data_IF_365786695562
#
_entry.id   IF_365786695562
#
_cell.length_a   1.000
_cell.length_b   1.000
_cell.length_c   1.000
_cell.angle_alpha   90.00
_cell.angle_beta   90.00
_cell.angle_gamma   90.00
#
_symmetry.space_group_name_H-M   'P 1'
#
loop_
_entity.id
_entity.type
_entity.pdbx_description
1 polymer ?
#
# COMPACT_ATOMS: atom_id res chain seq x y z
N UNK A 1 30.86 3.18 11.51
CA UNK A 1 30.78 3.32 12.46
C UNK A 1 29.42 2.45 12.80
N UNK A 2 29.72 1.09 12.95
CA UNK A 2 28.56 -0.09 12.90
C UNK A 2 28.17 0.20 14.73
N UNK A 3 26.66 -0.12 14.74
CA UNK A 3 26.12 -0.12 16.01
C UNK A 3 25.04 -1.40 16.07
N UNK A 4 26.59 -2.34 16.49
CA UNK A 4 25.74 -3.97 16.55
C UNK A 4 25.02 -3.69 18.01
N UNK A 5 23.53 -3.50 18.12
CA UNK A 5 22.99 -4.15 19.02
C UNK A 5 22.38 -5.47 19.48
N UNK A 6 23.53 -5.89 20.05
CA UNK A 6 23.09 -7.48 20.48
C UNK A 6 21.53 -7.37 21.48
N UNK A 7 20.84 -8.09 20.99
CA UNK A 7 19.58 -8.68 21.67
C UNK A 7 19.84 -9.81 22.34
N UNK A 8 19.63 -9.91 23.51
CA UNK A 8 19.96 -11.11 24.52
C UNK A 8 18.44 -11.89 23.91
N UNK A 9 19.03 -13.68 24.16
CA UNK A 9 17.73 -14.15 23.93
C UNK A 9 16.17 -14.22 24.39
N UNK A 10 15.38 -14.57 23.73
CA UNK A 10 13.90 -14.83 24.37
C UNK A 10 13.86 -16.40 25.04
N UNK A 11 14.08 -15.95 26.34
CA UNK A 11 13.14 -16.85 27.04
C UNK A 11 11.82 -16.99 27.28
N UNK A 12 10.88 -18.04 26.64
CA UNK A 12 9.32 -18.14 26.50
C UNK A 12 8.75 -18.00 28.03
N UNK A 13 9.25 -16.92 29.24
CA UNK A 13 8.41 -16.56 30.49
C UNK A 13 7.20 -15.89 30.24
N UNK A 14 5.91 -16.30 30.50
CA UNK A 14 4.54 -15.26 30.59
C UNK A 14 4.86 -14.41 31.50
N UNK A 15 4.76 -13.33 31.52
CA UNK A 15 4.33 -12.46 32.95
C UNK A 15 3.36 -11.20 32.21
N UNK A 16 2.94 -10.35 33.62
CA UNK A 16 2.11 -11.53 34.82
C UNK A 16 0.66 -11.20 34.73
N UNK A 17 -0.02 -12.20 35.71
CA UNK A 17 -1.33 -12.45 35.42
C UNK A 17 -2.67 -11.40 36.09
N UNK A 18 -3.20 -10.58 34.97
CA UNK A 18 -4.52 -9.89 35.63
C UNK A 18 -5.79 -11.13 35.95
N UNK A 19 -6.04 -10.88 37.11
CA UNK A 19 -7.24 -12.04 37.41
C UNK A 19 -8.68 -10.49 37.42
N UNK A 20 -9.69 -11.12 36.39
CA UNK A 20 -10.69 -10.92 36.01
C UNK A 20 -11.76 -10.85 37.01
N UNK A 21 -12.59 -10.10 36.96
CA UNK A 21 -13.99 -9.47 38.17
C UNK A 21 -14.00 -10.89 39.08
N UNK A 22 -14.15 -12.18 38.06
CA UNK A 22 -14.40 -13.53 38.77
C UNK A 22 -13.47 -14.19 39.06
N UNK A 23 -11.85 -13.80 39.28
CA UNK A 23 -10.50 -14.46 39.68
C UNK A 23 -10.25 -15.91 38.54
N UNK A 24 -10.60 -15.58 37.05
CA UNK A 24 -9.91 -16.46 36.36
C UNK A 24 -8.72 -15.13 35.49
N UNK A 25 -7.88 -16.38 35.40
CA UNK A 25 -6.14 -15.42 34.85
C UNK A 25 -6.56 -14.83 33.15
N UNK A 26 -6.63 -13.40 32.81
CA UNK A 26 -6.67 -13.42 31.73
C UNK A 26 -5.04 -12.64 31.25
N UNK A 27 -4.64 -13.11 30.36
CA UNK A 27 -3.37 -13.41 29.46
C UNK A 27 -4.03 -11.95 28.62
N UNK A 28 -3.21 -10.89 29.17
CA UNK A 28 -3.21 -9.50 28.19
C UNK A 28 -1.95 -9.71 27.25
N UNK A 29 -2.85 -10.70 25.80
CA UNK A 29 -2.20 -10.70 24.40
C UNK A 29 -1.69 -9.11 24.18
N UNK A 30 -0.41 -9.12 24.70
CA UNK A 30 0.32 -7.90 24.05
C UNK A 30 0.37 -7.79 22.25
N UNK A 31 0.45 -6.92 21.70
CA UNK A 31 0.16 -7.41 20.03
C UNK A 31 2.00 -6.89 19.36
N UNK A 32 1.88 -8.11 19.05
CA UNK A 32 3.40 -8.16 18.36
C UNK A 32 3.30 -7.92 17.08
N UNK A 33 4.04 -6.78 16.68
CA UNK A 33 4.10 -6.41 15.51
C UNK A 33 5.94 -5.63 14.91
N UNK A 34 6.16 -6.45 13.67
CA UNK A 34 7.45 -6.39 13.08
C UNK A 34 7.18 -5.30 12.27
N UNK A 35 7.97 -4.28 12.29
CA UNK A 35 7.93 -2.66 11.37
C UNK A 35 9.16 -3.32 10.03
N UNK A 36 8.81 -3.45 9.22
CA UNK A 36 9.83 -4.13 7.80
C UNK A 36 10.08 -2.70 7.04
N UNK A 37 10.88 -1.64 7.20
CA UNK A 37 11.60 -0.94 6.78
C UNK A 37 12.21 -0.61 5.24
N UNK A 38 12.51 -0.18 4.44
CA UNK A 38 12.71 0.35 3.45
C UNK A 38 13.54 1.62 3.34
N UNK A 39 14.69 1.71 3.63
CA UNK A 39 15.48 2.72 3.72
C UNK A 39 15.52 3.69 2.25
N UNK A 40 15.25 2.99 1.52
CA UNK A 40 15.54 3.29 0.03
C UNK A 40 14.10 4.67 -0.35
N UNK A 41 13.18 3.98 0.20
CA UNK A 41 11.97 4.37 -0.04
C UNK A 41 11.66 6.20 0.30
N UNK A 42 11.25 6.65 -0.65
CA UNK A 42 10.53 7.95 -0.84
C UNK A 42 11.72 8.80 -1.04
N UNK A 43 11.41 9.96 -0.64
CA UNK A 43 12.60 11.41 -1.10
C UNK A 43 13.63 11.68 -0.12
N UNK A 44 12.97 11.16 1.45
CA UNK A 44 13.87 11.42 2.55
C UNK A 44 13.91 10.07 3.41
N UNK A 45 15.29 9.87 3.94
CA UNK A 45 15.01 8.98 5.17
C UNK A 45 14.15 9.05 6.03
N UNK A 46 13.51 8.14 6.68
CA UNK A 46 12.38 8.53 7.91
C UNK A 46 13.43 7.97 9.57
N UNK A 47 13.98 7.07 9.57
CA UNK A 47 14.83 6.76 10.38
C UNK A 47 14.69 7.20 11.50
N UNK A 48 14.80 9.04 11.59
CA UNK A 48 14.75 9.87 12.65
C UNK A 48 13.68 10.02 13.26
N UNK A 49 12.27 9.96 12.64
CA UNK A 49 11.20 9.38 12.77
C UNK A 49 10.62 8.53 13.48
N UNK A 50 11.09 7.09 13.21
CA UNK A 50 10.70 6.04 13.52
C UNK A 50 10.75 5.59 14.80
N UNK A 51 11.99 6.14 15.95
CA UNK A 51 11.78 5.72 17.25
C UNK A 51 10.15 6.34 18.28
N UNK A 52 9.84 7.64 17.66
CA UNK A 52 9.19 8.07 17.85
C UNK A 52 7.73 7.08 17.75
N UNK A 53 7.45 6.73 16.22
CA UNK A 53 6.49 5.86 16.36
C UNK A 53 6.43 4.77 16.98
N UNK A 54 7.87 4.39 17.49
CA UNK A 54 7.74 2.81 17.97
C UNK A 54 7.73 3.38 19.27
N UNK A 55 7.99 3.78 19.82
CA UNK A 55 7.36 4.75 21.24
C UNK A 55 6.47 4.51 21.93
N UNK A 56 5.86 5.32 20.51
CA UNK A 56 4.26 5.52 20.50
C UNK A 56 3.58 4.20 20.44
N UNK A 57 3.61 3.20 19.64
CA UNK A 57 3.17 2.21 19.86
C UNK A 57 3.32 1.22 21.15
N UNK A 58 4.77 1.33 21.57
CA UNK A 58 4.92 0.41 22.67
C UNK A 58 4.12 1.34 23.73
N UNK A 59 3.89 2.61 23.87
CA UNK A 59 2.77 3.02 24.89
C UNK A 59 1.42 2.44 24.70
N UNK A 60 1.35 1.95 23.45
CA UNK A 60 -0.19 1.45 23.42
C UNK A 60 0.02 0.13 23.83
N UNK A 61 0.86 -0.71 24.23
CA UNK A 61 0.89 -1.86 25.25
C UNK A 61 1.47 -3.00 23.83
N UNK A 62 1.85 -2.64 22.68
CA UNK A 62 2.62 -3.42 21.64
C UNK A 62 4.26 -3.58 22.08
N UNK A 63 4.31 -4.99 21.45
CA UNK A 63 5.62 -5.44 21.15
C UNK A 63 5.93 -5.00 19.76
N UNK A 64 7.02 -4.39 19.38
CA UNK A 64 7.30 -3.61 18.50
C UNK A 64 8.96 -4.10 18.05
N UNK A 65 8.91 -4.68 16.84
CA UNK A 65 10.36 -5.37 16.28
C UNK A 65 10.73 -4.68 15.19
N UNK A 66 11.85 -4.14 14.50
CA UNK A 66 11.80 -3.60 13.18
C UNK A 66 13.45 -4.66 12.40
N UNK A 67 12.83 -4.79 10.93
CA UNK A 67 13.87 -5.18 10.36
C UNK A 67 14.01 -4.05 9.28
N UNK A 68 15.27 -3.49 8.96
CA UNK A 68 15.72 -2.85 7.49
C UNK A 68 16.20 -3.63 6.21
N UNK A 69 15.18 -3.56 5.32
CA UNK A 69 15.87 -4.16 3.91
C UNK A 69 16.80 -3.44 3.51
N UNK A 70 17.27 -4.58 2.80
CA UNK A 70 18.91 -4.46 2.06
C UNK A 70 18.69 -4.51 0.47
N UNK A 71 17.49 -5.09 -0.24
CA UNK A 71 17.27 -5.05 -1.52
C UNK A 71 16.04 -5.31 -1.52
N UNK A 72 15.38 -5.40 -3.02
CA UNK A 72 14.38 -6.43 -3.64
C UNK A 72 13.71 -8.13 -2.98
N UNK A 73 12.74 -7.96 -2.51
CA UNK A 73 12.92 -9.74 -1.99
C UNK A 73 12.71 -9.40 -0.35
N UNK A 74 13.78 -8.56 0.30
CA UNK A 74 13.03 -8.94 1.97
C UNK A 74 12.09 -8.58 3.02
N UNK A 75 11.35 -7.60 1.78
CA UNK A 75 10.04 -7.36 2.52
C UNK A 75 9.27 -8.93 2.38
N UNK A 76 9.46 -10.15 1.57
CA UNK A 76 8.19 -11.30 1.47
C UNK A 76 9.13 -12.00 2.88
N UNK A 77 10.36 -11.96 2.37
CA UNK A 77 11.28 -12.76 3.26
C UNK A 77 10.59 -12.53 4.73
N UNK A 78 10.96 -11.15 5.19
CA UNK A 78 10.57 -10.70 6.68
C UNK A 78 9.43 -11.02 7.43
N UNK A 79 8.60 -10.92 5.85
CA UNK A 79 6.59 -11.06 6.36
C UNK A 79 6.66 -12.46 6.65
N UNK A 80 7.19 -13.40 5.50
CA UNK A 80 6.87 -15.08 6.31
C UNK A 80 7.86 -15.50 6.90
N UNK A 81 9.28 -14.69 7.79
CA UNK A 81 9.51 -14.96 9.00
C UNK A 81 8.85 -14.27 10.21
N UNK A 82 8.07 -12.78 9.98
CA UNK A 82 6.76 -12.52 11.10
C UNK A 82 6.02 -13.60 11.12
N UNK A 83 4.94 -13.95 10.34
CA UNK A 83 4.16 -15.57 10.28
C UNK A 83 4.78 -16.08 10.96
N UNK A 84 6.50 -16.80 10.40
CA UNK A 84 6.26 -18.45 11.28
C UNK A 84 6.72 -17.70 12.70
N UNK A 85 7.47 -16.47 13.27
CA UNK A 85 7.22 -16.19 14.37
C UNK A 85 5.98 -15.85 15.17
N UNK A 86 4.57 -15.83 14.80
CA UNK A 86 3.83 -15.61 15.47
C UNK A 86 3.22 -14.28 15.52
N UNK A 87 3.94 -13.04 14.63
CA UNK A 87 3.56 -12.07 14.76
C UNK A 87 1.86 -12.04 14.25
N UNK A 88 1.16 -10.71 15.31
CA UNK A 88 0.06 -10.74 14.71
C UNK A 88 -0.22 -9.29 13.73
N UNK A 89 1.15 -8.81 13.15
CA UNK A 89 1.26 -7.53 12.47
C UNK A 89 2.55 -7.64 11.77
N UNK A 90 2.84 -7.48 10.76
CA UNK A 90 4.00 -6.58 9.79
C UNK A 90 3.74 -5.31 9.25
N UNK A 91 4.60 -4.74 9.50
CA UNK A 91 3.93 -2.86 8.83
C UNK A 91 4.75 -2.57 7.75
N UNK A 92 4.28 -2.59 6.54
CA UNK A 92 5.15 -2.10 5.83
C UNK A 92 5.32 -0.57 5.88
N UNK A 93 6.76 -0.01 6.17
CA UNK A 93 7.37 1.43 6.05
C UNK A 93 7.80 1.49 5.21
N UNK A 94 7.16 1.96 4.35
CA UNK A 94 8.17 1.62 2.44
C UNK A 94 6.86 2.64 1.67
N UNK A 95 7.39 2.29 0.38
CA UNK A 95 6.20 2.44 -0.87
C UNK A 95 5.25 1.24 -1.68
N UNK A 96 4.92 1.55 -2.26
CA UNK A 96 3.63 0.64 -2.82
C UNK A 96 4.42 -0.90 -3.34
N UNK A 97 5.83 -0.67 -3.69
CA UNK A 97 6.38 -2.05 -4.07
C UNK A 97 6.75 -2.83 -2.92
N UNK A 98 7.16 -2.12 -1.79
CA UNK A 98 7.67 -2.62 -0.21
C UNK A 98 6.08 -3.08 0.46
N UNK A 99 4.79 -2.18 0.14
CA UNK A 99 3.62 -2.75 0.55
C UNK A 99 3.76 -4.65 -0.23
N UNK A 100 3.92 -4.20 -1.69
CA UNK A 100 3.08 -5.56 -2.17
C UNK A 100 4.81 -6.58 -1.94
N UNK A 101 5.71 -6.59 -1.76
CA UNK A 101 6.69 -7.65 -0.97
C UNK A 101 5.92 -7.69 0.42
N UNK A 102 5.66 -7.42 1.03
CA UNK A 102 5.04 -7.54 2.28
C UNK A 102 3.71 -8.19 2.37
N UNK A 103 2.98 -7.67 1.57
CA UNK A 103 1.75 -8.49 0.90
C UNK A 103 1.86 -9.83 0.56
N UNK A 104 2.25 -10.24 -0.42
CA UNK A 104 3.16 -11.02 -0.98
C UNK A 104 3.49 -12.24 0.26
N UNK A 105 4.21 -11.66 1.48
CA UNK A 105 5.10 -12.37 2.14
C UNK A 105 3.85 -13.07 3.00
N UNK A 106 2.69 -11.99 3.32
CA UNK A 106 1.71 -12.16 4.24
C UNK A 106 0.28 -13.16 3.70
N UNK A 107 0.32 -13.69 2.25
CA UNK A 107 -0.96 -13.55 1.63
C UNK A 107 -0.76 -15.71 2.25
N UNK A 108 -2.53 -14.97 2.21
CA UNK A 108 -3.32 -16.70 3.13
C UNK A 108 -2.76 -16.52 4.52
N UNK A 109 -2.34 -15.69 5.00
CA UNK A 109 -1.98 -16.14 6.85
C UNK A 109 -2.54 -15.26 7.06
N UNK A 110 -3.11 -15.30 8.48
CA UNK A 110 -3.91 -14.58 10.17
C UNK A 110 -2.91 -13.53 10.31
N UNK A 111 -1.44 -12.97 10.10
CA UNK A 111 -0.73 -11.91 10.11
C UNK A 111 -1.31 -10.79 9.30
N UNK A 112 -1.63 -9.94 10.12
CA UNK A 112 -1.96 -8.58 9.67
C UNK A 112 -1.10 -7.35 9.01
N UNK A 113 -1.77 -6.74 7.70
CA UNK A 113 -0.75 -5.61 7.22
C UNK A 113 -0.91 -4.67 7.60
N UNK A 114 -0.25 -3.88 8.65
CA UNK A 114 0.16 -2.53 8.78
C UNK A 114 0.58 -2.08 7.30
N UNK A 115 0.53 -0.41 7.34
CA UNK A 115 1.30 0.32 6.22
C UNK A 115 1.73 1.50 7.05
N UNK A 116 2.93 1.84 6.97
CA UNK A 116 3.55 3.42 7.12
C UNK A 116 4.26 3.84 6.07
N UNK A 117 3.03 5.13 5.29
CA UNK A 117 3.44 5.58 4.04
C UNK A 117 4.81 6.35 4.18
N UNK A 118 6.00 5.75 3.54
CA UNK A 118 6.99 6.57 3.42
C UNK A 118 7.61 6.59 1.96
N UNK A 119 6.75 5.73 1.03
CA UNK A 119 7.79 5.82 -0.02
C UNK A 119 6.93 7.11 -0.85
N UNK A 120 7.41 7.47 -2.49
CA UNK A 120 6.82 8.37 -3.16
C UNK A 120 5.48 8.62 -3.65
N UNK A 121 4.97 7.21 -4.22
CA UNK A 121 3.90 7.33 -4.71
C UNK A 121 2.37 6.89 -4.07
N UNK A 122 2.70 5.74 -3.13
CA UNK A 122 1.85 5.62 -1.90
C UNK A 122 0.35 5.41 -2.57
N UNK A 123 0.12 4.82 -3.88
CA UNK A 123 -1.17 4.59 -4.28
C UNK A 123 -2.08 4.16 -3.02
N UNK A 124 -1.44 3.11 -2.30
CA UNK A 124 -2.51 2.57 -1.34
C UNK A 124 -2.89 3.68 -0.57
N UNK A 125 -2.15 4.63 0.01
CA UNK A 125 -2.60 5.20 0.64
C UNK A 125 -3.26 6.34 0.72
N UNK A 126 -2.98 7.00 -0.87
CA UNK A 126 -3.38 8.07 -1.14
C UNK A 126 -5.67 7.05 -1.66
N UNK A 127 -5.70 5.94 -2.24
CA UNK A 127 -6.70 5.20 -2.00
C UNK A 127 -7.87 5.27 -0.76
N UNK A 128 -6.69 4.75 0.40
CA UNK A 128 -7.21 4.87 1.57
C UNK A 128 -7.59 5.94 2.60
N UNK A 129 -6.96 7.33 1.98
CA UNK A 129 -6.67 8.11 2.57
C UNK A 129 -6.19 8.78 4.10
N UNK A 130 -4.83 7.53 3.91
CA UNK A 130 -3.94 7.38 4.87
C UNK A 130 -3.40 8.42 5.05
N UNK A 131 -2.98 9.09 6.16
CA UNK A 131 -2.17 10.37 6.84
C UNK A 131 -0.49 10.16 6.33
N UNK A 132 -0.33 11.00 5.07
CA UNK A 132 1.09 11.20 4.61
C UNK A 132 2.25 12.21 5.36
N UNK A 133 3.52 12.21 5.27
CA UNK A 133 4.24 13.13 5.42
C UNK A 133 4.28 14.06 4.17
N UNK A 134 4.02 15.17 4.38
CA UNK A 134 4.11 16.13 3.22
C UNK A 134 4.95 17.29 3.92
N UNK A 135 5.93 18.02 3.13
CA UNK A 135 6.05 19.55 4.12
C UNK A 135 5.48 20.37 4.85
N UNK A 136 4.03 20.26 4.97
CA UNK A 136 2.88 21.06 5.25
C UNK A 136 2.50 20.43 6.44
N UNK A 137 2.53 19.29 6.34
CA UNK A 137 2.23 17.37 7.37
C UNK A 137 3.63 16.98 7.98
N UNK A 138 4.14 17.23 8.35
CA UNK A 138 5.46 16.30 9.21
C UNK A 138 4.99 15.42 10.00
N UNK A 139 4.05 15.31 10.34
CA UNK A 139 3.69 14.32 11.23
C UNK A 139 2.71 13.18 10.84
N UNK A 140 3.04 12.84 9.04
CA UNK A 140 2.01 12.01 8.42
C UNK A 140 2.43 10.88 8.79
N UNK A 141 3.73 10.60 9.35
CA UNK A 141 3.73 8.78 10.09
C UNK A 141 3.55 8.62 10.95
N UNK A 142 3.34 9.82 12.12
CA UNK A 142 3.30 9.42 13.61
C UNK A 142 1.38 9.09 13.18
N UNK A 143 0.80 9.95 12.63
CA UNK A 143 -0.81 9.73 11.93
C UNK A 143 -1.19 8.49 11.89
N UNK A 144 -0.15 8.08 10.42
CA UNK A 144 -0.21 6.74 9.33
C UNK A 144 -0.22 5.72 11.35
N UNK A 145 1.01 6.13 12.28
CA UNK A 145 0.90 4.88 13.08
C UNK A 145 -0.41 4.61 13.85
N UNK A 146 -0.97 5.73 14.83
CA UNK A 146 -2.20 6.07 14.98
C UNK A 146 -3.42 4.79 14.58
N UNK A 147 -3.22 4.94 12.80
CA UNK A 147 -4.41 4.37 12.29
C UNK A 147 -3.87 2.97 12.34
N UNK A 148 -3.05 2.27 12.56
CA UNK A 148 -2.57 0.87 13.20
C UNK A 148 -3.04 0.44 14.59
N UNK A 149 -3.50 1.37 15.20
CA UNK A 149 -3.88 1.06 16.54
C UNK A 149 -5.27 0.81 16.57
N UNK A 150 -5.93 2.27 15.86
CA UNK A 150 -7.19 2.72 16.35
C UNK A 150 -8.21 2.08 14.94
N UNK A 151 -7.48 1.35 13.67
CA UNK A 151 -8.33 1.11 12.69
C UNK A 151 -8.62 -0.11 12.48
N UNK A 152 -9.59 -0.30 11.48
CA UNK A 152 -10.13 -1.63 11.56
C UNK A 152 -9.88 -2.57 10.35
N UNK A 153 -9.85 -4.19 11.20
CA UNK A 153 -9.18 -5.67 10.15
C UNK A 153 -9.87 -5.30 9.41
N UNK A 154 -9.57 -5.54 7.65
CA UNK A 154 -10.69 -6.33 6.55
C UNK A 154 -9.75 -6.99 6.38
N UNK A 155 -9.76 -7.87 5.90
CA UNK A 155 -9.66 -9.43 4.87
C UNK A 155 -10.13 -8.17 3.37
N UNK A 156 -8.58 -8.61 2.27
CA UNK A 156 -9.39 -7.95 0.81
C UNK A 156 -8.36 -8.81 0.46
N UNK A 157 -8.64 -9.01 -1.51
CA UNK A 157 -8.48 -9.93 -2.20
C UNK A 157 -7.03 -9.74 -2.84
N UNK A 158 -6.08 -10.55 -3.25
CA UNK A 158 -4.53 -9.75 -4.08
C UNK A 158 -5.01 -10.79 -4.88
N UNK A 159 -4.31 -9.80 -6.51
CA UNK A 159 -3.96 -10.66 -7.49
C UNK A 159 -2.97 -11.26 -7.14
N UNK A 160 -2.77 -12.78 -8.03
CA UNK A 160 -1.19 -13.35 -8.19
C UNK A 160 -0.68 -13.60 -9.44
N UNK A 161 0.32 -13.40 -9.89
CA UNK A 161 0.91 -12.95 -11.28
C UNK A 161 2.30 -13.71 -10.56
N UNK A 162 2.45 -14.87 -11.57
CA UNK A 162 3.53 -16.50 -10.75
C UNK A 162 3.38 -16.09 -9.18
N UNK A 163 4.39 -16.23 -8.46
CA UNK A 163 4.79 -16.27 -7.26
C UNK A 163 4.63 -14.80 -6.34
N UNK A 164 4.41 -13.89 -6.98
CA UNK A 164 4.19 -12.38 -6.49
C UNK A 164 2.89 -12.21 -6.73
N UNK A 165 2.83 -11.33 -5.24
CA UNK A 165 0.87 -10.97 -4.78
C UNK A 165 1.27 -9.36 -5.33
N UNK A 166 0.10 -9.11 -5.48
CA UNK A 166 -0.23 -7.34 -6.12
C UNK A 166 -1.52 -7.12 -5.25
N UNK A 167 -1.40 -5.94 -4.62
CA UNK A 167 -2.85 -5.32 -3.81
C UNK A 167 -3.27 -4.25 -4.65
N UNK A 168 -2.64 -3.70 -5.61
CA UNK A 168 -3.14 -2.40 -6.91
C UNK A 168 -3.37 -2.74 -7.85
N UNK A 169 -2.02 -3.23 -8.64
CA UNK A 169 -2.38 -3.71 -10.42
C UNK A 169 -1.07 -4.65 -10.68
N UNK A 170 -1.12 -5.45 -11.72
CA UNK A 170 -0.91 -5.92 -12.63
C UNK A 170 -0.92 -5.29 -13.92
N UNK A 171 0.29 -4.97 -14.79
CA UNK A 171 0.45 -4.31 -16.15
C UNK A 171 1.26 -4.99 -16.91
N UNK A 172 0.64 -4.77 -17.85
CA UNK A 172 1.20 -5.86 -19.41
C UNK A 172 1.63 -4.86 -20.34
N UNK A 173 2.40 -4.63 -21.39
CA UNK A 173 2.67 -4.01 -22.44
C UNK A 173 3.40 -2.56 -22.07
N UNK A 174 3.33 -1.94 -22.18
CA UNK A 174 3.77 -0.17 -22.57
C UNK A 174 4.16 0.26 -21.10
N UNK A 175 2.83 -0.01 -19.90
CA UNK A 175 2.92 0.26 -18.69
C UNK A 175 4.35 -0.30 -18.05
N UNK A 176 4.81 -1.65 -18.25
CA UNK A 176 5.52 -2.77 -17.35
C UNK A 176 7.11 -2.13 -18.42
N UNK A 177 7.18 -1.99 -19.34
CA UNK A 177 7.87 -1.33 -20.28
C UNK A 177 8.67 0.05 -19.20
N UNK A 178 7.83 1.29 -19.48
CA UNK A 178 8.14 2.11 -18.74
C UNK A 178 8.66 2.03 -17.12
N UNK A 179 8.21 1.19 -16.14
CA UNK A 179 8.39 0.25 -14.99
C UNK A 179 9.81 -0.32 -14.88
N UNK A 180 10.31 -0.89 -15.92
CA UNK A 180 11.93 -1.93 -16.40
C UNK A 180 13.03 -0.58 -16.50
N UNK A 181 12.32 0.35 -17.41
CA UNK A 181 13.13 1.15 -17.90
C UNK A 181 13.59 2.17 -16.61
N UNK A 182 12.81 2.76 -16.00
CA UNK A 182 12.85 3.55 -14.76
C UNK A 182 13.59 3.09 -13.92
N UNK A 183 13.79 1.99 -13.28
CA UNK A 183 14.72 1.49 -12.52
C UNK A 183 14.14 1.63 -11.14
N UNK A 184 15.25 1.51 -10.09
CA UNK A 184 14.79 1.60 -8.63
C UNK A 184 15.23 3.13 -8.28
N UNK A 185 15.71 4.06 -8.60
CA UNK A 185 16.27 5.09 -8.90
C UNK A 185 14.99 6.20 -9.38
N UNK A 186 14.33 5.36 -9.98
CA UNK A 186 13.23 6.20 -10.40
C UNK A 186 11.46 6.50 -9.83
N UNK A 187 11.48 5.64 -8.29
CA UNK A 187 10.61 6.47 -7.00
C UNK A 187 10.05 7.67 -6.97
N UNK A 188 11.47 8.27 -7.29
CA UNK A 188 11.55 9.88 -7.07
C UNK A 188 10.72 9.86 -8.64
N UNK A 189 10.95 10.09 -9.54
CA UNK A 189 10.06 10.20 -11.03
C UNK A 189 8.74 9.54 -10.58
N UNK A 190 8.17 9.09 -10.24
CA UNK A 190 6.53 8.34 -9.84
C UNK A 190 5.85 9.37 -9.08
N UNK A 191 6.24 10.22 -7.77
CA UNK A 191 5.40 10.53 -7.57
C UNK A 191 4.67 12.01 -6.94
N UNK A 192 4.90 12.81 -7.16
CA UNK A 192 5.03 14.13 -6.97
C UNK A 192 5.26 15.37 -7.98
N UNK A 193 4.53 15.84 -8.80
CA UNK A 193 4.41 16.57 -10.04
C UNK A 193 4.60 16.12 -11.29
N UNK A 194 4.78 14.22 -11.45
CA UNK A 194 5.66 13.95 -12.40
C UNK A 194 4.66 12.79 -13.16
N UNK A 195 3.80 12.41 -12.02
CA UNK A 195 2.55 11.79 -13.04
C UNK A 195 2.74 12.31 -14.71
N UNK A 196 2.70 13.13 -14.76
CA UNK A 196 2.71 13.65 -16.38
C UNK A 196 3.88 13.47 -16.93
N UNK A 197 5.11 13.64 -16.36
CA UNK A 197 6.29 12.90 -16.85
C UNK A 197 6.65 11.86 -16.89
N UNK A 198 5.94 10.71 -16.35
CA UNK A 198 5.31 9.14 -16.57
C UNK A 198 4.78 8.87 -17.46
N UNK A 199 3.41 9.74 -17.53
CA UNK A 199 2.78 9.95 -19.16
C UNK A 199 3.61 10.50 -20.40
N UNK A 200 4.24 11.09 -20.33
CA UNK A 200 5.54 12.02 -21.08
C UNK A 200 6.42 10.74 -21.40
N UNK A 201 6.96 10.25 -20.65
CA UNK A 201 7.74 9.37 -20.61
C UNK A 201 7.19 7.68 -21.52
N UNK A 202 6.05 7.78 -21.12
CA UNK A 202 5.12 6.81 -21.89
C UNK A 202 5.19 7.27 -23.11
N UNK A 203 4.77 8.39 -23.86
CA UNK A 203 4.55 9.14 -24.61
C UNK A 203 5.44 8.63 -26.03
N UNK A 204 6.91 9.24 -25.55
CA UNK A 204 8.12 9.59 -25.71
C UNK A 204 8.55 7.85 -26.25
N UNK A 205 8.18 7.13 -25.49
CA UNK A 205 8.85 5.83 -26.03
C UNK A 205 7.96 5.29 -26.58
N UNK A 206 6.81 5.84 -26.97
CA UNK A 206 5.69 5.35 -27.68
C UNK A 206 6.20 5.34 -29.45
N UNK A 207 6.87 6.14 -29.84
CA UNK A 207 7.08 6.72 -31.30
C UNK A 207 7.79 5.48 -31.65
N UNK A 208 8.87 4.35 -30.86
CA UNK A 208 8.83 2.98 -31.53
C UNK A 208 7.57 2.03 -30.98
N UNK A 209 6.72 2.43 -30.57
CA UNK A 209 5.78 1.23 -29.98
C UNK A 209 5.01 0.77 -31.54
N UNK A 210 4.90 -0.16 -31.51
CA UNK A 210 3.48 -0.89 -32.94
C UNK A 210 2.49 -1.64 -31.47
N UNK A 211 1.54 -1.50 -31.79
CA UNK A 211 0.92 -2.22 -30.49
C UNK A 211 1.14 -3.94 -30.84
N UNK A 212 0.75 -4.89 -29.71
CA UNK A 212 1.30 -6.24 -30.11
C UNK A 212 0.10 -7.06 -30.35
N UNK A 213 0.16 -8.25 -30.91
CA UNK A 213 -1.28 -9.23 -31.21
C UNK A 213 -1.26 -10.09 -30.21
N UNK A 214 -1.89 -9.79 -28.91
CA UNK A 214 -2.13 -10.50 -28.13
C UNK A 214 -3.51 -11.58 -28.02
N UNK A 215 -3.42 -13.16 -27.56
CA UNK A 215 -4.77 -13.92 -26.78
C UNK A 215 -4.91 -13.10 -24.89
N UNK A 216 -5.91 -12.83 -24.88
CA UNK A 216 -6.15 -12.62 -23.78
C UNK A 216 -6.99 -13.40 -23.01
N UNK A 217 -7.03 -14.65 -22.41
CA UNK A 217 -8.23 -15.44 -22.01
C UNK A 217 -8.72 -14.74 -20.51
N UNK A 218 -10.02 -14.49 -20.14
CA UNK A 218 -10.74 -13.99 -19.64
C UNK A 218 -12.12 -15.12 -18.86
N UNK A 219 -11.30 -15.66 -18.23
CA UNK A 219 -12.47 -16.60 -17.43
C UNK A 219 -12.79 -18.00 -18.15
N UNK A 220 -11.50 -17.91 -18.99
CA UNK A 220 -11.89 -18.83 -19.92
C UNK A 220 -12.54 -18.83 -21.21
N UNK A 221 -12.85 -17.29 -21.33
CA UNK A 221 -13.02 -17.01 -22.97
C UNK A 221 -11.78 -15.81 -23.58
N UNK A 222 -11.71 -16.50 -24.62
CA UNK A 222 -10.23 -15.89 -25.61
C UNK A 222 -11.05 -14.69 -26.32
N UNK A 223 -10.31 -13.52 -26.10
CA UNK A 223 -10.30 -12.11 -26.97
C UNK A 223 -9.48 -12.23 -27.33
N UNK A 224 -8.97 -11.70 -28.96
CA UNK A 224 -7.77 -11.81 -29.60
C UNK A 224 -7.74 -10.30 -29.80
N UNK A 225 -6.88 -9.62 -29.72
CA UNK A 225 -6.75 -7.93 -29.78
C UNK A 225 -5.20 -7.70 -30.17
N UNK A 226 -5.16 -6.29 -30.72
CA UNK A 226 -3.61 -5.73 -31.03
C UNK A 226 -3.83 -4.45 -29.41
N UNK A 227 -3.05 -5.01 -28.52
CA UNK A 227 -3.36 -4.18 -27.66
C UNK A 227 -1.82 -3.33 -27.14
N UNK A 228 -1.98 -2.21 -26.82
CA UNK A 228 -0.87 -1.21 -25.79
C UNK A 228 -0.67 -1.22 -24.88
N UNK A 229 -1.71 -1.61 -23.73
CA UNK A 229 -1.59 -2.03 -22.37
C UNK A 229 -2.73 -2.91 -22.20
N UNK A 230 -1.98 -3.73 -21.22
CA UNK A 230 -3.45 -4.69 -20.23
C UNK A 230 -3.06 -4.49 -18.75
N UNK A 231 -4.30 -3.68 -18.43
CA UNK A 231 -4.02 -3.76 -16.83
C UNK A 231 -5.08 -4.66 -15.85
N UNK A 232 -4.54 -5.45 -15.17
CA UNK A 232 -5.33 -6.45 -13.87
C UNK A 232 -4.93 -5.26 -12.66
N UNK A 233 -6.31 -5.09 -12.39
CA UNK A 233 -6.47 -3.99 -11.24
C UNK A 233 -7.27 -4.33 -10.09
N UNK A 234 -6.99 -4.77 -9.12
CA UNK A 234 -7.64 -4.59 -7.52
C UNK A 234 -8.01 -3.49 -6.85
N UNK A 235 -7.19 -2.04 -7.56
CA UNK A 235 -7.57 -1.01 -6.70
C UNK A 235 -8.11 -0.46 -7.82
N UNK A 236 -8.98 1.18 -7.31
CA UNK A 236 -9.45 1.98 -8.08
C UNK A 236 -8.62 3.01 -8.89
N UNK A 237 -7.67 3.34 -8.38
CA UNK A 237 -6.00 4.40 -8.01
C UNK A 237 -5.19 3.25 -9.32
N UNK A 238 -4.43 4.49 -10.10
CA UNK A 238 -3.36 3.90 -10.69
C UNK A 238 -2.64 5.02 -11.36
N UNK A 239 -1.82 5.26 -9.47
CA UNK A 239 -1.09 6.45 -9.24
C UNK A 239 -1.54 7.50 -8.48
N UNK A 240 -1.76 8.44 -7.60
CA UNK A 240 -2.01 8.98 -6.64
C UNK A 240 -3.76 9.99 -7.01
N UNK A 241 -3.43 10.04 -8.06
CA UNK A 241 -4.67 11.03 -8.48
C UNK A 241 -5.99 10.33 -9.91
N UNK A 242 -5.12 9.35 -10.20
CA UNK A 242 -6.13 9.08 -11.48
C UNK A 242 -6.22 7.60 -10.86
N UNK A 243 -8.04 7.33 -11.54
CA UNK A 243 -8.48 6.59 -11.56
C UNK A 243 -9.06 5.68 -12.55
N UNK A 244 -8.38 4.41 -12.77
CA UNK A 244 -8.34 3.49 -13.75
C UNK A 244 -9.08 3.24 -13.56
N UNK A 245 -9.96 2.03 -12.15
CA UNK A 245 -10.83 1.03 -12.31
C UNK A 245 -11.68 1.58 -11.21
N UNK A 246 -12.61 2.40 -11.61
CA UNK A 246 -13.34 2.90 -10.58
C UNK A 246 -14.55 2.39 -9.77
N UNK A 247 -14.63 1.16 -10.37
CA UNK A 247 -15.74 0.57 -9.76
C UNK A 247 -14.92 -0.75 -9.09
N UNK A 248 -13.56 -1.40 -9.00
CA UNK A 248 -12.81 -1.70 -8.31
C UNK A 248 -13.05 -2.01 -6.90
N UNK A 249 -13.50 -3.06 -6.30
CA UNK A 249 -13.59 -3.46 -4.93
C UNK A 249 -12.37 -4.03 -4.30
N UNK A 250 -12.22 -3.83 -2.87
CA UNK A 250 -11.14 -4.76 -2.90
C UNK A 250 -11.30 -6.48 -1.98
N UNK A 251 -12.53 -6.73 -2.10
CA UNK A 251 -13.18 -7.73 -1.51
C UNK A 251 -13.91 -8.54 -2.17
N UNK A 252 -14.28 -8.15 -3.58
CA UNK A 252 -15.46 -8.55 -4.15
C UNK A 252 -15.05 -9.99 -4.92
N UNK A 253 -14.48 -10.93 -4.65
CA UNK A 253 -13.36 -11.63 -4.89
C UNK A 253 -13.30 -12.03 -6.72
N UNK A 254 -13.23 -10.77 -7.23
CA UNK A 254 -12.64 -10.29 -8.75
C UNK A 254 -11.18 -9.14 -8.87
N UNK A 255 -11.03 -9.37 -10.12
CA UNK A 255 -10.00 -8.58 -11.01
C UNK A 255 -10.14 -7.69 -11.96
N UNK A 256 -10.35 -6.26 -12.21
CA UNK A 256 -10.94 -5.39 -12.85
C UNK A 256 -9.79 -5.58 -14.42
N UNK A 257 -10.04 -6.07 -15.40
CA UNK A 257 -9.67 -5.96 -16.62
C UNK A 257 -9.64 -5.01 -17.39
N UNK A 258 -8.75 -4.27 -18.01
CA UNK A 258 -8.57 -3.11 -18.88
C UNK A 258 -7.77 -3.61 -20.07
N UNK A 259 -8.48 -3.76 -21.14
CA UNK A 259 -7.54 -3.75 -22.22
C UNK A 259 -7.59 -2.55 -23.50
N UNK A 260 -6.58 -2.12 -23.34
CA UNK A 260 -6.04 -0.46 -24.20
C UNK A 260 -5.90 -1.10 -25.56
N UNK A 261 -6.61 -1.35 -26.29
CA UNK A 261 -6.32 -1.54 -27.53
C UNK A 261 -5.78 -0.48 -28.12
N UNK A 262 -4.74 -0.84 -29.26
CA UNK A 262 -4.17 0.11 -30.01
C UNK A 262 -2.93 -0.50 -31.19
N UNK A 263 -2.55 0.47 -32.25
CA UNK A 263 -1.28 0.09 -32.99
C UNK A 263 -0.43 0.99 -32.85
N UNK A 264 -0.61 2.38 -33.00
CA UNK A 264 0.32 3.11 -32.81
C UNK A 264 0.26 4.42 -32.30
N UNK A 265 1.09 5.53 -32.46
CA UNK A 265 1.42 6.60 -30.96
C UNK A 265 -0.08 7.12 -31.01
N UNK A 266 -1.02 7.38 -31.94
CA UNK A 266 -2.06 8.55 -31.70
C UNK A 266 -3.33 7.53 -30.87
N UNK A 267 -3.11 6.70 -30.91
CA UNK A 267 -4.03 5.64 -30.01
C UNK A 267 -3.50 5.86 -28.44
N UNK A 268 -1.97 5.76 -28.20
CA UNK A 268 -1.45 6.06 -27.16
C UNK A 268 -2.13 7.36 -26.78
N UNK A 269 -1.67 8.35 -27.45
CA UNK A 269 -1.93 9.62 -27.12
C UNK A 269 -3.51 9.57 -26.61
N UNK A 270 -3.95 9.25 -27.45
CA UNK A 270 -6.05 9.33 -27.30
C UNK A 270 -6.08 8.38 -25.80
N UNK A 271 -5.45 7.70 -25.64
CA UNK A 271 -5.29 6.91 -24.00
C UNK A 271 -5.03 7.85 -23.08
N UNK A 272 -3.50 8.48 -23.17
CA UNK A 272 -3.25 8.97 -22.53
C UNK A 272 -4.71 10.19 -22.25
N UNK A 273 -5.02 10.97 -22.47
CA UNK A 273 -6.23 12.21 -23.18
C UNK A 273 -7.59 11.60 -22.15
N UNK A 274 -8.05 10.27 -22.74
CA UNK A 274 -9.30 9.72 -22.06
C UNK A 274 -8.76 9.51 -20.53
N UNK A 275 -7.45 8.57 -20.38
CA UNK A 275 -7.21 8.87 -18.61
C UNK A 275 -7.22 9.75 -18.15
N UNK A 276 -6.25 10.85 -18.63
CA UNK A 276 -6.38 11.88 -17.67
C UNK A 276 -7.56 12.71 -17.40
N UNK A 277 -8.65 12.69 -18.19
CA UNK A 277 -9.86 13.56 -18.55
C UNK A 277 -11.04 12.68 -17.66
N UNK A 278 -10.83 11.27 -17.25
CA UNK A 278 -11.14 10.13 -16.71
C UNK A 278 -13.05 9.80 -17.13
N UNK A 279 -12.29 9.78 -18.81
CA UNK A 279 -13.26 9.17 -19.91
C UNK A 279 -12.57 8.06 -20.89
N UNK A 280 -12.12 7.73 -20.06
CA UNK A 280 -11.35 6.60 -20.98
C UNK A 280 -12.22 5.37 -20.98
N UNK A 281 -13.30 4.81 -19.86
CA UNK A 281 -14.53 4.13 -20.15
C UNK A 281 -14.92 4.23 -21.23
N UNK A 282 -15.47 5.73 -21.67
CA UNK A 282 -15.94 5.90 -22.95
C UNK A 282 -15.61 5.64 -24.39
N UNK A 283 -14.13 5.30 -24.22
CA UNK A 283 -13.36 5.43 -25.18
C UNK A 283 -13.56 3.37 -25.75
N UNK A 284 -14.25 3.38 -27.09
CA UNK A 284 -14.20 2.29 -28.00
C UNK A 284 -13.12 1.26 -27.98
N UNK A 285 -12.25 2.20 -27.64
CA UNK A 285 -10.50 1.00 -27.66
C UNK A 285 -10.21 0.94 -26.39
N UNK A 286 -10.92 0.75 -25.69
CA UNK A 286 -10.74 0.39 -24.06
C UNK A 286 -11.83 -0.83 -23.72
N UNK A 287 -11.39 -2.64 -23.62
CA UNK A 287 -12.31 -2.85 -23.22
C UNK A 287 -12.35 -3.35 -21.98
N UNK A 288 -13.43 -3.73 -21.20
CA UNK A 288 -13.36 -3.70 -19.53
C UNK A 288 -14.23 -5.10 -19.41
N UNK A 289 -13.67 -5.97 -18.37
CA UNK A 289 -14.02 -6.58 -18.03
C UNK A 289 -13.76 -7.33 -16.59
N UNK A 290 -14.40 -8.38 -15.79
CA UNK A 290 -14.26 -8.55 -14.07
C UNK A 290 -14.10 -9.94 -14.72
N UNK A 291 -13.07 -10.51 -13.71
CA UNK A 291 -12.34 -11.69 -13.76
C UNK A 291 -11.95 -12.37 -12.94
N UNK A 292 -12.19 -13.46 -12.45
CA UNK A 292 -11.23 -14.60 -11.35
C UNK A 292 -9.57 -14.79 -11.79
N UNK A 293 -9.75 -15.15 -12.96
CA UNK A 293 -8.63 -15.91 -14.06
C UNK A 293 -8.73 -14.86 -15.27
N UNK A 294 -7.31 -14.59 -15.67
CA UNK A 294 -6.57 -14.01 -16.72
C UNK A 294 -5.28 -15.00 -17.12
N UNK A 295 -5.49 -15.22 -18.28
CA UNK A 295 -4.19 -15.44 -18.99
C UNK A 295 -4.17 -14.37 -20.16
N UNK A 296 -2.84 -14.14 -19.93
CA UNK A 296 -2.15 -13.56 -21.49
C UNK A 296 -1.19 -14.67 -22.10
N UNK A 297 -1.11 -14.64 -23.07
CA UNK A 297 -0.04 -14.87 -24.03
C UNK A 297 -0.50 -14.49 -25.83
N UNK A 298 0.59 -14.41 -26.65
CA UNK A 298 1.49 -13.34 -27.67
C UNK A 298 2.46 -14.52 -28.23
N UNK A 299 2.68 -14.16 -29.99
CA UNK A 299 4.07 -14.24 -30.26
C UNK A 299 4.98 -13.83 -29.60
N UNK A 300 5.14 -12.47 -29.34
CA UNK A 300 5.93 -11.69 -28.94
C UNK A 300 5.31 -11.17 -27.16
N UNK A 301 7.05 -11.98 -26.07
CA UNK A 301 6.94 -11.65 -25.02
C UNK A 301 6.41 -10.17 -24.67
N UNK A 302 5.83 -9.92 -24.09
CA UNK A 302 5.81 -8.13 -23.23
C UNK A 302 6.07 -8.40 -22.10
N UNK A 303 6.90 -7.06 -21.51
CA UNK A 303 7.12 -7.39 -20.09
C UNK A 303 5.72 -7.10 -19.13
N UNK A 304 5.76 -7.57 -17.92
CA UNK A 304 5.03 -7.39 -16.64
C UNK A 304 5.73 -7.06 -15.83
N UNK A 305 4.52 -6.17 -14.93
CA UNK A 305 4.72 -5.83 -13.51
C UNK A 305 4.01 -5.69 -12.66
N UNK A 306 4.38 -5.80 -11.42
CA UNK A 306 2.78 -5.65 -10.09
C UNK A 306 3.35 -4.92 -8.85
N UNK A 307 2.28 -3.81 -9.24
CA UNK A 307 2.63 -2.78 -7.89
C UNK A 307 3.33 -1.75 -8.31
N UNK A 308 3.99 -1.73 -9.50
CA UNK A 308 4.80 -0.64 -10.17
C UNK A 308 6.64 -1.59 -10.08
N UNK A 309 6.46 -3.13 -9.68
CA UNK A 309 7.75 -3.77 -9.66
C UNK A 309 7.95 -4.72 -10.63
N UNK A 310 9.03 -4.85 -11.83
CA UNK A 310 8.85 -5.79 -12.81
C UNK A 310 9.18 -7.49 -12.45
N UNK A 311 8.16 -7.99 -13.04
CA UNK A 311 8.42 -9.89 -12.82
C UNK A 311 8.56 -10.57 -13.60
N UNK A 312 9.19 -10.12 -14.91
CA UNK A 312 9.24 -10.97 -16.06
C UNK A 312 8.29 -10.23 -17.28
N UNK A 313 7.86 -11.64 -17.88
CA UNK A 313 7.45 -10.93 -19.08
C UNK A 313 6.06 -12.21 -19.39
N UNK A 314 5.00 -11.63 -20.15
CA UNK A 314 4.71 -13.03 -21.02
C UNK A 314 5.13 -14.11 -21.33
N UNK A 315 4.34 -15.77 -21.54
CA UNK A 315 2.97 -15.78 -21.26
C UNK A 315 2.47 -15.57 -19.54
N UNK A 316 1.90 -15.33 -19.13
CA UNK A 316 1.24 -15.20 -17.79
C UNK A 316 -0.15 -15.51 -17.22
N UNK A 317 0.04 -16.20 -16.20
CA UNK A 317 -1.60 -16.79 -15.43
C UNK A 317 -1.70 -15.85 -14.21
N UNK A 318 -2.66 -14.75 -14.29
CA UNK A 318 -3.21 -13.56 -13.03
C UNK A 318 -4.18 -13.94 -12.44
N UNK A 319 -4.38 -14.61 -11.58
CA UNK A 319 -6.08 -15.42 -10.42
C UNK A 319 -6.28 -14.16 -9.11
N UNK A 320 -7.13 -14.32 -8.94
CA UNK A 320 -7.12 -13.53 -8.08
C UNK A 320 -7.16 -14.40 -6.64
N UNK A 321 -6.69 -14.03 -5.13
CA UNK A 321 -6.76 -14.28 -4.02
C UNK A 321 -7.85 -14.08 -3.31
N UNK A 322 -9.03 -14.65 -3.23
CA UNK A 322 -10.23 -13.88 -2.43
C UNK A 322 -10.15 -13.91 -0.61
N UNK A 323 -9.97 -13.18 -0.50
CA UNK A 323 -9.95 -12.63 1.33
C UNK A 323 -8.49 -13.38 1.58
N UNK A 324 -7.18 -12.90 0.66
CA UNK A 324 -6.00 -13.57 1.17
C UNK A 324 -5.01 -12.02 2.04
N UNK A 325 -5.82 -11.91 2.46
CA UNK A 325 -4.80 -10.25 3.07
C UNK A 325 -5.86 -9.88 4.24
N UNK A 326 -4.98 -10.08 5.32
CA UNK A 326 -5.45 -9.44 6.78
C UNK A 326 -4.88 -7.88 6.66
N UNK A 327 -5.87 -6.38 6.08
CA UNK A 327 -5.31 -5.40 6.82
C UNK A 327 -5.87 -3.88 7.33
N UNK A 328 -5.10 -3.91 8.13
CA UNK A 328 -5.63 -2.18 8.73
C UNK A 328 -6.02 -1.50 7.96
N UNK A 329 -7.35 -0.67 8.06
CA UNK A 329 -8.01 -0.07 7.27
C UNK A 329 -8.77 1.16 8.30
N UNK A 330 -8.00 2.38 7.86
CA UNK A 330 -8.72 3.58 8.60
C UNK A 330 -10.09 3.67 8.51
N UNK A 331 -11.06 4.24 9.50
CA UNK A 331 -12.53 4.11 9.71
C UNK A 331 -13.20 5.11 8.46
N UNK A 332 -12.61 5.58 7.77
CA UNK A 332 -12.70 6.64 6.81
C UNK A 332 -12.16 6.75 5.62
N UNK A 333 -12.10 5.57 5.83
CA UNK A 333 -11.35 4.85 4.08
C UNK A 333 -12.83 4.68 3.62
N UNK A 334 -13.24 4.89 1.85
CA UNK A 334 -14.17 5.33 1.41
C UNK A 334 -14.59 3.94 0.96
N UNK A 335 -16.19 4.17 1.32
CA UNK A 335 -17.45 2.95 0.96
C UNK A 335 -17.13 1.92 -0.22
N UNK A 336 -16.70 2.76 -1.22
CA UNK A 336 -16.78 2.07 -2.76
C UNK A 336 -15.49 0.93 -2.71
N UNK A 337 -14.57 1.09 -1.80
CA UNK A 337 -13.43 0.35 -2.13
C UNK A 337 -14.16 -1.08 -1.19
N UNK A 338 -15.02 -1.10 -0.76
CA UNK A 338 -15.19 -2.85 -0.36
C UNK A 338 -16.87 -2.54 -0.80
N UNK A 339 -17.13 -4.48 -1.16
CA UNK A 339 -18.41 -5.04 -1.35
C UNK A 339 -20.11 -4.45 -0.25
N UNK A 340 -19.75 -4.19 0.64
CA UNK A 340 -20.50 -4.06 2.08
C UNK A 340 -20.70 -2.47 2.34
N UNK A 341 -19.72 -1.80 1.31
CA UNK A 341 -20.20 -0.62 1.75
C UNK A 341 -18.81 0.08 2.80
N UNK A 342 -18.02 -0.52 3.26
CA UNK A 342 -17.00 -0.54 4.48
C UNK A 342 -17.40 -0.16 5.75
N UNK A 343 -15.97 0.43 6.59
CA UNK A 343 -16.25 0.86 7.68
C UNK A 343 -17.59 1.84 7.86
N UNK A 344 -18.30 2.30 6.92
CA UNK A 344 -19.51 2.93 7.37
C UNK A 344 -20.42 3.35 5.87
N UNK A 345 -21.62 2.81 6.37
CA UNK A 345 -22.58 3.24 5.58
C UNK A 345 -22.97 4.55 5.82
N UNK A 346 -22.09 5.75 5.72
CA UNK A 346 -21.91 7.01 6.10
C UNK A 346 -21.17 7.30 4.83
N UNK A 347 -21.99 8.16 4.38
CA UNK A 347 -21.22 8.57 2.65
C UNK A 347 -19.88 9.72 3.28
N UNK A 348 -18.70 8.87 2.20
CA UNK A 348 -17.23 9.66 2.82
C UNK A 348 -17.30 10.75 3.28
N UNK A 349 -16.58 11.35 4.60
CA UNK A 349 -16.70 12.84 4.20
C UNK A 349 -16.15 13.62 3.70
N UNK A 350 -16.53 14.85 2.76
CA UNK A 350 -16.28 15.53 2.03
C UNK A 350 -14.63 16.44 2.05
N UNK A 351 -14.12 16.95 1.29
CA UNK A 351 -12.72 16.72 1.86
C UNK A 351 -12.78 18.32 2.88
N UNK A 352 -13.84 19.24 3.08
CA UNK A 352 -13.88 19.96 4.04
C UNK A 352 -14.23 19.43 5.18
N UNK A 353 -14.92 18.40 5.63
CA UNK A 353 -15.07 17.35 6.52
C UNK A 353 -13.95 16.87 6.85
N UNK A 354 -12.90 15.99 6.24
CA UNK A 354 -11.69 15.71 5.96
C UNK A 354 -10.33 16.54 6.88
N UNK A 355 -10.96 17.98 6.44
CA UNK A 355 -9.67 18.73 6.89
C UNK A 355 -10.60 19.32 8.34
N UNK A 356 -12.16 19.30 8.56
CA UNK A 356 -12.30 19.64 9.80
C UNK A 356 -12.49 18.66 10.86
N UNK A 357 -12.10 17.63 10.37
CA UNK A 357 -11.42 16.05 11.22
C UNK A 357 -10.47 16.68 11.66
N UNK A 358 -9.67 16.94 10.69
CA UNK A 358 -7.59 17.02 10.82
C UNK A 358 -7.61 17.71 12.01
N UNK A 359 -8.57 19.23 11.66
CA UNK A 359 -8.46 20.36 12.68
C UNK A 359 -9.03 20.19 13.45
N UNK A 360 -9.63 19.41 14.06
CA UNK A 360 -10.77 19.12 15.48
C UNK A 360 -9.49 18.16 16.47
N UNK A 361 -8.87 17.12 15.44
CA UNK A 361 -7.98 16.54 16.22
C UNK A 361 -6.89 17.37 16.48
N UNK A 362 -6.40 17.87 15.76
CA UNK A 362 -5.02 19.38 15.66
C UNK A 362 -5.43 19.78 17.12
N UNK A 363 -6.51 20.21 16.60
CA UNK A 363 -6.96 21.13 18.46
C UNK A 363 -6.77 20.22 19.49
N UNK A 364 -7.48 18.95 19.65
CA UNK A 364 -7.41 18.05 20.86
C UNK A 364 -5.91 17.63 21.20
N UNK A 365 -4.90 17.41 19.95
CA UNK A 365 -3.55 17.29 20.37
C UNK A 365 -2.73 18.46 21.21
N UNK A 366 -3.38 20.15 20.57
CA UNK A 366 -3.03 20.95 21.40
C UNK A 366 -3.50 21.12 22.64
N UNK A 367 -4.49 21.00 22.81
CA UNK A 367 -4.90 20.98 24.78
C UNK A 367 -4.33 19.70 25.25
N UNK A 368 -3.99 18.50 25.06
CA UNK A 368 -3.24 17.34 25.45
C UNK A 368 -1.80 17.79 25.38
N UNK A 369 -1.19 18.59 24.70
CA UNK A 369 0.38 18.87 24.55
C UNK A 369 0.35 20.07 26.11
N UNK A 370 -0.90 20.84 25.75
CA UNK A 370 -1.04 22.41 26.52
C UNK A 370 -0.94 21.41 28.13
N UNK A 371 -1.85 20.41 28.45
CA UNK A 371 -2.12 19.92 29.84
C UNK A 371 -0.30 19.09 30.16
N UNK A 372 -0.02 18.58 29.15
CA UNK A 372 1.45 17.84 29.54
C UNK A 372 2.45 19.11 29.75
N UNK A 373 2.18 20.01 29.08
CA UNK A 373 3.41 21.28 29.32
C UNK A 373 3.06 21.55 30.52
N UNK A 374 1.71 21.79 30.47
CA UNK A 374 1.17 22.00 32.44
C UNK A 374 1.43 21.37 33.72
N UNK A 375 1.32 20.22 33.24
CA UNK A 375 2.07 19.19 34.33
C UNK A 375 3.75 19.15 34.50
N UNK A 376 3.95 19.66 33.44
CA UNK A 376 5.70 19.29 33.58
C UNK A 376 6.39 20.58 34.72
N UNK A 377 5.69 21.84 33.73
CA UNK A 377 6.08 22.90 34.29
C UNK A 377 5.52 22.79 36.30
N UNK A 378 4.31 22.34 36.49
CA UNK A 378 3.97 22.15 38.08
C UNK A 378 5.08 20.82 38.46
N UNK A 379 5.30 19.93 38.26
CA UNK A 379 6.62 19.03 38.66
C UNK A 379 7.92 20.28 38.70
N UNK A 380 8.27 20.58 37.57
CA UNK A 380 8.85 21.84 37.68
C UNK A 380 9.85 22.34 38.87
N UNK A 381 7.96 23.29 39.08
CA UNK A 381 8.05 24.04 40.55
C UNK A 381 7.78 22.88 41.98
N UNK A 382 8.05 21.80 41.80
CA UNK A 382 7.86 21.49 43.33
C UNK A 382 9.40 21.02 43.46
N UNK A 383 10.40 20.64 42.46
CA UNK A 383 11.73 20.27 43.13
C UNK A 383 12.48 21.40 44.36
N UNK A 384 13.09 21.12 45.32
CA UNK A 384 13.48 21.91 45.79
C UNK A 384 14.54 22.53 45.08
N UNK A 385 15.32 23.91 45.15
CA UNK A 385 16.41 24.26 44.81
C UNK A 385 17.45 23.08 44.95
N UNK A 386 18.30 23.38 43.55
CA UNK A 386 19.41 22.52 43.52
C UNK A 386 20.68 22.85 44.39
N UNK A 387 21.09 23.12 45.60
CA UNK A 387 21.90 23.43 46.34
C UNK A 387 23.41 22.79 45.46
#
# INVERSE_FOLDING_TARGET
MDIHCRFLPVTDAPEPRILDKQGAPRYIRHMKAQLIYNPAAGRRSVADDLPPVVAFLESKGWYVSMRTTLGPGDGITYAREAVAEGYDMAVAVGGDGTLGEVATGLASSDCTLGVLPTGTGNVWAHMLGLPQWTPMSRSGLMQAARVLVEGQVYRIDLGKAGDRCFALWAGIGLDAQVAQEVGPQGEMRRSLGNFLAYLVTLASQSISLRGTRMTVVIDGKAVRQRVVLILVSNAQLYGPSVSIAPQAQLDDGMLDVYIFKGGNVLDVARHIVMILSGKHLQDPKVECYRAKQVEVRGEEPLPLHTDGDPIGHTPVTITVLPKALRVVVPRWAPSSLFQDGGPGGRKPPSLAQRIAERLRYERERWREEGERLRKDRAHRMRLPPRD
#
